data_IF_938267560952
#
_entry.id   IF_938267560952
#
_cell.length_a   1.000
_cell.length_b   1.000
_cell.length_c   1.000
_cell.angle_alpha   90.00
_cell.angle_beta   90.00
_cell.angle_gamma   90.00
#
_symmetry.space_group_name_H-M   'P 1'
#
loop_
_entity.id
_entity.type
_entity.pdbx_description
1 polymer ?
#
# COMPACT_ATOMS: atom_id res chain seq x y z
N UNK A 1 -7.85 19.40 -4.74
CA UNK A 1 -7.16 17.80 -5.02
C UNK A 1 -5.92 18.45 -4.10
N UNK A 2 -5.37 19.86 -5.17
CA UNK A 2 -4.02 20.09 -4.48
C UNK A 2 -3.35 20.72 -3.23
N UNK A 3 -4.48 21.09 -2.24
CA UNK A 3 -4.23 21.59 -1.04
C UNK A 3 -4.48 20.30 -0.01
N UNK A 4 -4.81 19.08 -0.62
CA UNK A 4 -5.31 18.20 0.47
C UNK A 4 -3.96 17.30 0.22
N UNK A 5 -3.05 17.27 -0.80
CA UNK A 5 -2.18 16.91 -1.44
C UNK A 5 -1.01 17.11 -0.64
N UNK A 6 -1.17 18.44 -0.12
CA UNK A 6 0.07 19.68 0.38
C UNK A 6 -0.36 19.13 1.76
N UNK A 7 -1.72 19.04 2.17
CA UNK A 7 -1.89 18.68 3.52
C UNK A 7 -1.28 17.39 4.42
N UNK A 8 -1.63 16.26 3.59
CA UNK A 8 -0.48 14.78 3.33
C UNK A 8 0.62 15.55 3.17
N UNK A 9 1.01 16.10 2.62
CA UNK A 9 2.70 16.33 2.76
C UNK A 9 3.34 16.94 3.80
N UNK A 10 2.72 17.83 4.61
CA UNK A 10 2.94 18.50 5.67
C UNK A 10 2.79 17.38 6.87
N UNK A 11 1.53 16.65 6.78
CA UNK A 11 1.33 15.85 8.05
C UNK A 11 2.83 14.83 8.18
N UNK A 12 3.05 14.56 6.86
CA UNK A 12 4.55 13.25 6.03
C UNK A 12 5.45 13.84 6.80
N UNK A 13 5.99 15.47 6.61
CA UNK A 13 7.47 15.65 7.52
C UNK A 13 7.25 16.23 9.01
N UNK A 14 5.78 16.61 9.33
CA UNK A 14 5.77 16.59 11.01
C UNK A 14 5.89 15.73 11.57
N UNK A 15 5.95 14.03 11.14
CA UNK A 15 6.25 12.79 11.25
C UNK A 15 7.69 12.37 11.44
N UNK A 16 8.60 13.60 10.82
CA UNK A 16 9.90 13.28 10.29
C UNK A 16 10.39 12.58 9.20
N UNK A 17 9.00 12.39 8.18
CA UNK A 17 9.40 11.47 7.06
C UNK A 17 9.91 12.05 6.02
N UNK A 18 11.31 11.99 4.95
CA UNK A 18 11.54 12.39 4.32
C UNK A 18 10.72 11.79 3.15
N UNK A 19 10.32 13.22 2.15
CA UNK A 19 9.39 12.91 0.71
C UNK A 19 10.42 12.81 -0.51
N UNK A 20 10.34 11.87 -0.75
CA UNK A 20 11.15 12.08 -2.84
C UNK A 20 9.48 12.28 -3.62
N UNK A 21 9.65 13.38 -4.59
CA UNK A 21 8.64 13.45 -5.35
C UNK A 21 8.25 12.56 -6.99
N UNK A 22 7.42 12.05 -6.93
CA UNK A 22 7.76 11.60 -8.58
C UNK A 22 7.16 12.30 -9.38
N UNK A 23 7.80 12.50 -10.30
CA UNK A 23 7.31 13.66 -11.59
C UNK A 23 6.10 12.80 -12.17
N UNK A 24 4.85 13.33 -12.73
CA UNK A 24 4.16 12.45 -13.49
C UNK A 24 3.80 13.65 -14.85
N UNK A 25 2.90 12.94 -15.89
CA UNK A 25 2.04 13.82 -17.36
C UNK A 25 1.13 14.48 -16.51
N UNK A 26 0.94 15.45 -17.01
CA UNK A 26 -0.33 16.45 -16.69
C UNK A 26 -1.66 15.26 -17.03
N UNK A 27 -1.36 14.16 -17.78
CA UNK A 27 -2.44 13.71 -18.68
C UNK A 27 -2.86 12.47 -17.31
N UNK A 28 -2.03 12.15 -16.91
CA UNK A 28 -1.99 11.11 -15.87
C UNK A 28 -3.24 11.12 -14.66
N UNK A 29 -4.36 11.17 -14.77
CA UNK A 29 -4.89 11.64 -13.79
C UNK A 29 -5.09 10.72 -12.63
N UNK A 30 -4.27 9.17 -12.62
CA UNK A 30 -4.26 8.56 -10.98
C UNK A 30 -2.66 8.63 -11.00
N UNK A 31 -1.76 9.92 -11.39
CA UNK A 31 -0.34 9.82 -10.78
C UNK A 31 -0.07 10.35 -9.39
N UNK A 32 -1.29 10.42 -8.61
CA UNK A 32 -1.40 10.75 -7.48
C UNK A 32 -0.97 9.55 -6.77
N UNK A 33 -1.75 8.48 -7.20
CA UNK A 33 -1.27 6.85 -6.73
C UNK A 33 -0.09 6.36 -6.37
N UNK A 34 1.01 7.18 -6.53
CA UNK A 34 2.40 5.94 -6.59
C UNK A 34 2.31 5.08 -6.10
N UNK A 35 1.68 4.57 -4.93
CA UNK A 35 1.75 3.15 -4.34
C UNK A 35 2.24 1.80 -5.59
N UNK A 36 1.21 2.37 -6.45
CA UNK A 36 0.87 1.14 -7.19
C UNK A 36 1.77 1.17 -8.63
N UNK A 37 2.75 1.80 -8.49
CA UNK A 37 3.74 1.58 -9.53
C UNK A 37 5.51 0.53 -9.34
N UNK A 38 5.98 0.98 -7.79
CA UNK A 38 6.72 -0.19 -7.17
C UNK A 38 6.40 -0.71 -5.63
N UNK A 39 7.29 -2.02 -5.58
CA UNK A 39 7.19 -2.29 -4.36
C UNK A 39 8.71 -2.56 -3.69
N UNK A 40 8.83 -1.66 -2.57
CA UNK A 40 9.98 -1.85 -1.48
C UNK A 40 10.26 -3.10 -1.33
N UNK A 41 11.31 -3.67 -0.97
CA UNK A 41 11.57 -5.19 -0.59
C UNK A 41 13.09 -5.14 -0.03
N UNK A 42 13.51 -6.33 0.82
CA UNK A 42 14.65 -6.05 0.81
C UNK A 42 15.87 -5.91 0.28
N UNK A 43 16.50 -5.12 0.06
CA UNK A 43 18.12 -4.78 -0.77
C UNK A 43 17.28 -4.32 -1.76
N UNK A 44 16.09 -3.73 -2.35
CA UNK A 44 15.65 -2.74 -3.51
C UNK A 44 14.44 -2.80 -3.79
N UNK A 45 13.73 -2.73 -5.30
CA UNK A 45 12.65 -2.26 -5.20
C UNK A 45 11.52 -3.27 -6.25
N UNK A 46 10.87 -3.73 -6.51
CA UNK A 46 10.14 -4.47 -7.82
C UNK A 46 9.46 -2.79 -8.58
N UNK A 47 9.78 -3.14 -9.83
CA UNK A 47 9.17 -1.96 -10.58
C UNK A 47 7.72 -3.18 -11.02
N UNK A 48 6.74 -2.61 -10.84
CA UNK A 48 5.34 -3.25 -11.37
C UNK A 48 5.13 -3.00 -12.54
N UNK A 49 4.30 -4.05 -12.91
CA UNK A 49 3.42 -3.24 -14.15
C UNK A 49 2.41 -3.59 -13.87
N UNK A 50 1.64 -2.35 -14.71
CA UNK A 50 0.27 -1.85 -13.95
C UNK A 50 -0.64 -2.23 -15.12
N UNK A 51 -2.37 -3.40 -14.36
CA UNK A 51 -2.64 -4.06 -15.13
C UNK A 51 -3.68 -3.10 -16.55
N UNK A 52 -3.70 -3.57 -17.07
CA UNK A 52 -4.83 -3.51 -18.32
C UNK A 52 -6.02 -2.82 -17.71
N UNK A 53 -6.34 -1.59 -18.05
CA UNK A 53 -7.53 -1.07 -17.85
C UNK A 53 -8.70 -2.00 -17.89
N UNK A 54 -9.90 -1.93 -17.45
CA UNK A 54 -11.16 -2.49 -17.49
C UNK A 54 -11.31 -2.24 -19.09
N UNK A 55 -12.77 -2.43 -19.46
CA UNK A 55 -13.39 -2.07 -20.62
C UNK A 55 -13.53 -0.19 -21.13
N UNK A 56 -12.50 0.27 -19.63
CA UNK A 56 -12.77 1.98 -20.35
C UNK A 56 -11.32 2.78 -20.11
N UNK A 57 -11.21 3.07 -22.00
CA UNK A 57 -9.50 2.80 -22.05
C UNK A 57 -8.76 4.33 -21.59
N UNK A 58 -10.02 5.06 -20.91
CA UNK A 58 -9.87 6.16 -20.36
C UNK A 58 -8.73 5.87 -18.89
N UNK A 59 -8.69 4.78 -18.61
CA UNK A 59 -8.13 4.69 -17.42
C UNK A 59 -6.91 3.43 -17.48
N UNK A 60 -6.55 3.90 -18.31
CA UNK A 60 -4.63 3.28 -18.97
C UNK A 60 -3.82 3.96 -17.85
N UNK A 61 -3.16 3.06 -16.80
CA UNK A 61 -2.07 3.36 -15.90
C UNK A 61 -0.55 2.93 -16.79
N UNK A 62 -0.50 2.07 -17.07
CA UNK A 62 0.48 1.68 -18.07
C UNK A 62 1.39 2.83 -18.35
N UNK A 63 2.49 2.87 -18.11
CA UNK A 63 3.73 3.79 -18.27
C UNK A 63 4.25 4.60 -17.44
N UNK A 64 3.28 4.45 -16.16
CA UNK A 64 3.11 5.27 -14.97
C UNK A 64 4.55 4.91 -14.33
N UNK A 65 4.83 3.13 -14.34
CA UNK A 65 5.68 2.81 -13.80
C UNK A 65 7.66 3.83 -14.37
N UNK A 66 7.20 3.90 -15.28
CA UNK A 66 8.43 4.72 -15.64
C UNK A 66 8.96 5.85 -15.18
N UNK A 67 7.84 6.60 -14.30
CA UNK A 67 8.53 8.03 -13.21
C UNK A 67 9.12 7.26 -12.10
N UNK A 68 8.28 6.22 -11.35
CA UNK A 68 9.24 5.93 -10.38
C UNK A 68 10.75 5.14 -10.62
N UNK A 69 10.81 4.35 -11.41
CA UNK A 69 12.05 3.62 -11.98
C UNK A 69 13.21 4.89 -12.03
N UNK A 70 12.71 5.67 -12.64
CA UNK A 70 13.81 6.83 -13.04
C UNK A 70 14.13 7.56 -11.44
N UNK A 71 13.14 7.70 -10.42
CA UNK A 71 13.11 7.98 -9.20
C UNK A 71 14.30 6.80 -8.52
N UNK A 72 13.97 5.84 -8.56
CA UNK A 72 14.64 4.71 -8.03
C UNK A 72 15.72 4.21 -8.23
N UNK A 73 15.92 4.91 -9.29
CA UNK A 73 17.91 4.69 -10.13
C UNK A 73 18.05 6.15 -9.44
N UNK A 74 17.65 7.08 -9.80
CA UNK A 74 18.58 8.44 -9.07
C UNK A 74 18.58 8.22 -7.94
N UNK A 75 17.97 7.64 -6.70
CA UNK A 75 18.69 7.03 -5.41
C UNK A 75 19.42 6.69 -5.24
N UNK A 76 19.63 5.61 -6.58
CA UNK A 76 20.45 4.24 -6.23
C UNK A 76 20.04 3.41 -5.46
N UNK A 77 19.28 3.72 -5.14
CA UNK A 77 18.08 2.08 -5.06
C UNK A 77 18.07 0.89 -5.83
N UNK A 78 18.82 -0.25 -5.45
CA UNK A 78 18.64 -1.25 -6.51
C UNK A 78 17.41 -1.59 -6.55
N UNK A 79 17.33 -1.67 -8.57
CA UNK A 79 15.99 -2.44 -8.90
C UNK A 79 16.50 -4.05 -9.63
N UNK A 80 15.69 -4.96 -8.39
CA UNK A 80 15.82 -6.02 -8.17
C UNK A 80 14.91 -7.11 -9.08
N UNK A 81 13.66 -6.45 -10.04
CA UNK A 81 12.85 -6.96 -10.76
C UNK A 81 12.09 -5.79 -11.14
N UNK A 82 11.67 -5.95 -12.90
CA UNK A 82 10.96 -5.59 -13.34
C UNK A 82 9.77 -6.55 -14.21
N UNK A 83 8.32 -6.33 -13.56
CA UNK A 83 7.38 -7.27 -14.30
C UNK A 83 7.50 -7.33 -15.39
N UNK A 84 7.60 -8.39 -16.13
CA UNK A 84 7.83 -8.30 -17.21
C UNK A 84 6.33 -9.65 -18.26
N UNK A 85 6.72 -9.63 -19.40
CA UNK A 85 6.09 -10.76 -20.22
C UNK A 85 4.66 -10.38 -20.09
N UNK A 86 3.82 -11.65 -19.40
CA UNK A 86 2.25 -11.76 -19.23
C UNK A 86 1.85 -10.92 -17.67
N UNK A 87 3.23 -10.87 -16.83
CA UNK A 87 3.02 -10.79 -15.44
C UNK A 87 2.30 -9.25 -15.23
N UNK A 88 1.32 -9.40 -13.91
CA UNK A 88 0.96 -8.01 -14.11
C UNK A 88 0.81 -8.02 -12.49
N UNK A 89 1.45 -6.71 -11.72
CA UNK A 89 0.79 -6.24 -10.44
C UNK A 89 0.78 -5.10 -9.98
N UNK A 90 0.31 -4.46 -9.06
CA UNK A 90 0.34 -3.30 -8.95
C UNK A 90 0.40 -3.23 -7.14
N UNK A 91 1.38 -2.36 -6.48
CA UNK A 91 1.98 -2.05 -5.41
C UNK A 91 1.23 -1.94 -4.71
N UNK A 92 -0.37 -1.31 -4.49
CA UNK A 92 -1.16 -1.30 -3.54
C UNK A 92 -1.86 -2.50 -3.51
N UNK A 93 -1.91 -4.05 -4.02
CA UNK A 93 -1.96 -5.49 -3.49
C UNK A 93 -1.30 -6.02 -3.14
N UNK A 94 -0.06 -5.43 -2.73
CA UNK A 94 1.23 -5.75 -1.33
C UNK A 94 1.11 -5.56 -0.17
N UNK A 95 1.13 -5.65 0.81
CA UNK A 95 1.66 -5.81 2.11
C UNK A 95 2.98 -6.60 2.86
N UNK A 96 3.84 -6.18 3.70
CA UNK A 96 3.90 -6.95 4.80
C UNK A 96 2.96 -7.39 5.79
N UNK A 97 3.45 -8.86 6.58
CA UNK A 97 2.33 -9.02 7.36
C UNK A 97 3.06 -8.99 8.68
N UNK A 98 4.58 -9.51 8.36
CA UNK A 98 5.31 -9.68 9.55
C UNK A 98 6.75 -9.48 8.35
N UNK A 99 7.97 -9.42 9.31
CA UNK A 99 9.31 -9.30 8.55
C UNK A 99 9.29 -10.52 7.25
N UNK A 100 9.01 -11.70 7.78
CA UNK A 100 9.07 -12.75 6.78
C UNK A 100 8.24 -13.34 6.22
N UNK A 101 6.38 -12.74 5.98
CA UNK A 101 5.32 -13.37 5.56
C UNK A 101 4.85 -12.13 5.21
N UNK A 102 4.48 -11.82 3.77
CA UNK A 102 4.02 -11.02 2.96
C UNK A 102 2.07 -11.59 2.07
N UNK A 103 1.61 -10.30 2.26
CA UNK A 103 0.47 -10.79 1.23
C UNK A 103 0.54 -9.79 0.07
N UNK A 104 -0.41 -10.61 -0.98
CA UNK A 104 -0.68 -10.51 -2.04
C UNK A 104 -2.09 -10.10 -2.53
N UNK A 105 -2.68 -9.09 -2.56
CA UNK A 105 -4.17 -9.74 -3.00
C UNK A 105 -4.64 -9.82 -4.53
N UNK A 106 -5.18 -10.79 -4.91
CA UNK A 106 -5.10 -11.17 -6.42
C UNK A 106 -6.82 -10.96 -6.72
N UNK A 107 -6.80 -9.77 -7.56
CA UNK A 107 -7.90 -9.57 -8.49
C UNK A 107 -7.65 -9.15 -10.14
N UNK A 108 -8.01 -8.35 -10.86
CA UNK A 108 -8.11 -8.50 -12.14
C UNK A 108 -6.66 -7.57 -12.38
N UNK A 109 -6.57 -6.65 -11.45
CA UNK A 109 -5.11 -6.26 -11.48
C UNK A 109 -3.63 -7.05 -11.42
N UNK A 110 -3.63 -8.05 -10.88
CA UNK A 110 -3.09 -9.18 -10.68
C UNK A 110 -3.07 -10.13 -11.08
N UNK A 111 -2.17 -11.24 -11.70
CA UNK A 111 -2.12 -12.71 -11.98
C UNK A 111 -0.97 -13.41 -11.55
N UNK A 112 -1.03 -14.35 -11.81
CA UNK A 112 -0.01 -16.15 -11.08
C UNK A 112 1.07 -15.43 -11.76
N UNK A 113 1.00 -14.78 -13.08
CA UNK A 113 2.88 -14.81 -14.00
C UNK A 113 3.27 -13.65 -12.62
N UNK A 114 2.47 -12.74 -12.84
CA UNK A 114 3.11 -11.69 -11.60
C UNK A 114 3.66 -11.67 -10.73
N UNK A 115 2.74 -11.99 -9.73
CA UNK A 115 2.60 -13.33 -8.37
C UNK A 115 4.18 -14.00 -8.31
N UNK A 116 4.20 -15.04 -9.00
CA UNK A 116 5.24 -15.50 -9.25
C UNK A 116 6.69 -14.72 -9.52
N UNK A 117 6.87 -13.86 -10.27
CA UNK A 117 7.99 -12.88 -10.26
C UNK A 117 8.10 -12.25 -8.80
N UNK A 118 7.09 -12.12 -8.07
CA UNK A 118 7.46 -10.85 -7.07
C UNK A 118 7.87 -12.51 -6.25
N UNK A 119 7.13 -13.37 -5.97
CA UNK A 119 7.68 -14.40 -5.23
C UNK A 119 9.16 -15.03 -5.45
N UNK A 120 9.65 -14.98 -6.48
CA UNK A 120 10.79 -15.38 -7.18
C UNK A 120 11.98 -14.25 -6.36
N UNK A 121 11.25 -13.20 -6.53
CA UNK A 121 12.50 -11.73 -5.55
C UNK A 121 12.52 -12.21 -3.95
N UNK A 122 10.85 -12.17 -3.56
CA UNK A 122 10.70 -12.77 -1.95
C UNK A 122 11.83 -13.64 -1.28
N UNK A 123 11.76 -14.37 -2.50
CA UNK A 123 12.41 -15.94 -1.66
C UNK A 123 13.91 -15.65 -1.44
N UNK A 124 14.25 -14.76 -1.87
CA UNK A 124 15.62 -14.66 -1.68
C UNK A 124 16.05 -13.81 -0.22
N UNK A 125 14.94 -13.17 0.61
CA UNK A 125 14.85 -12.25 1.45
C UNK A 125 14.49 -13.46 2.28
N UNK A 126 14.22 -14.41 2.32
CA UNK A 126 13.34 -15.66 2.80
C UNK A 126 11.86 -15.38 3.47
N UNK A 127 11.15 -14.37 2.79
CA UNK A 127 9.73 -13.66 2.75
C UNK A 127 8.76 -14.91 2.15
N UNK A 128 7.74 -15.28 2.90
CA UNK A 128 6.48 -16.36 2.09
C UNK A 128 5.98 -15.38 1.42
N UNK A 129 4.96 -15.54 0.64
CA UNK A 129 4.05 -14.94 -0.05
C UNK A 129 2.65 -15.02 0.23
N UNK A 130 2.00 -15.15 0.44
CA UNK A 130 0.05 -15.36 0.52
C UNK A 130 -0.57 -15.17 -0.59
N UNK A 131 -0.99 -15.84 -1.58
CA UNK A 131 -1.97 -14.88 -2.27
C UNK A 131 -3.38 -15.12 -1.84
N UNK A 132 -4.20 -14.00 -1.85
CA UNK A 132 -5.21 -13.51 -1.28
C UNK A 132 -6.43 -13.39 -2.27
N UNK A 133 -7.43 -14.25 -2.59
CA UNK A 133 -8.09 -13.57 -3.19
C UNK A 133 -9.19 -12.58 -2.78
N UNK A 134 -9.02 -11.77 -4.12
CA UNK A 134 -10.15 -10.29 -3.55
C UNK A 134 -11.38 -10.13 -4.02
N UNK A 135 -12.62 -10.06 -3.21
CA UNK A 135 -14.02 -10.39 -3.64
C UNK A 135 -14.33 -9.10 -4.38
N UNK A 136 -15.45 -9.13 -5.28
CA UNK A 136 -16.45 -7.75 -6.13
C UNK A 136 -15.13 -6.76 -6.58
N UNK A 137 -15.61 -5.53 -6.53
CA UNK A 137 -14.69 -5.02 -7.19
C UNK A 137 -13.59 -4.45 -6.33
N UNK A 138 -13.03 -5.21 -5.43
CA UNK A 138 -11.54 -4.66 -4.58
C UNK A 138 -10.63 -4.84 -5.53
N UNK A 139 -9.36 -4.03 -6.06
CA UNK A 139 -8.35 -3.69 -6.76
C UNK A 139 -7.60 -3.88 -6.18
N UNK A 140 -7.25 -3.73 -4.76
CA UNK A 140 -5.93 -3.84 -4.01
C UNK A 140 -6.29 -4.28 -2.45
N UNK A 141 -5.55 -5.00 -2.17
CA UNK A 141 -5.91 -4.97 -0.56
C UNK A 141 -5.36 -4.10 0.12
N UNK A 142 -4.63 -2.94 -0.02
CA UNK A 142 -5.01 -1.79 0.83
C UNK A 142 -5.92 -1.58 1.24
N UNK A 143 -6.93 -1.67 0.28
CA UNK A 143 -8.69 -1.31 0.53
C UNK A 143 -9.11 -1.81 1.67
N UNK A 144 -8.55 -3.34 2.24
CA UNK A 144 -9.12 -4.36 3.02
C UNK A 144 -8.04 -4.54 4.49
N UNK A 145 -6.91 -4.51 4.13
CA UNK A 145 -5.96 -4.68 5.30
C UNK A 145 -4.57 -3.65 5.63
N UNK A 146 -4.35 -2.82 6.30
CA UNK A 146 -3.06 -2.50 6.72
C UNK A 146 -2.31 -2.80 8.23
N UNK A 147 -1.21 -2.78 8.24
CA UNK A 147 -0.26 -3.22 9.18
C UNK A 147 -0.24 -1.65 10.14
N UNK A 148 -1.17 -1.46 11.30
CA UNK A 148 -1.29 -0.24 11.72
C UNK A 148 0.13 -0.41 12.95
N UNK A 149 0.50 -1.51 13.19
CA UNK A 149 1.71 -1.45 14.60
C UNK A 149 2.12 -2.67 14.09
N UNK A 150 3.88 -3.27 14.49
CA UNK A 150 4.28 -4.78 14.03
C UNK A 150 3.30 -5.62 14.24
N UNK A 151 2.30 -5.81 15.38
CA UNK A 151 1.43 -7.05 15.39
C UNK A 151 -0.04 -6.44 15.40
N UNK A 152 -0.42 -5.37 15.29
CA UNK A 152 -1.70 -4.37 14.91
C UNK A 152 -2.05 -4.58 13.64
N UNK A 153 -2.91 -5.13 12.87
CA UNK A 153 -3.53 -4.81 11.67
C UNK A 153 -5.07 -3.96 11.88
N UNK A 154 -5.22 -2.92 11.24
CA UNK A 154 -6.66 -2.57 10.17
C UNK A 154 -7.47 -2.82 9.39
N UNK A 155 -8.25 -3.81 9.48
CA UNK A 155 -9.10 -4.52 8.58
C UNK A 155 -10.41 -3.97 8.21
N UNK A 156 -10.85 -4.66 7.02
CA UNK A 156 -12.16 -4.38 6.44
C UNK A 156 -12.70 -5.93 5.80
N UNK A 157 -13.31 -6.41 7.17
CA UNK A 157 -13.49 -8.05 6.89
C UNK A 157 -14.39 -8.17 5.77
N UNK A 158 -15.32 -7.66 5.19
CA UNK A 158 -16.25 -7.36 4.20
C UNK A 158 -15.53 -7.74 2.84
N UNK A 159 -14.26 -7.53 2.95
CA UNK A 159 -13.25 -7.45 1.59
C UNK A 159 -12.21 -8.49 1.90
N UNK A 160 -12.25 -9.28 2.40
CA UNK A 160 -10.80 -10.41 2.81
C UNK A 160 -11.70 -11.81 2.98
N UNK A 161 -11.08 -12.69 2.69
CA UNK A 161 -11.86 -14.09 2.83
C UNK A 161 -11.37 -14.57 4.34
N UNK A 162 -12.52 -15.17 4.90
CA UNK A 162 -12.41 -15.48 6.25
C UNK A 162 -11.15 -16.33 6.76
N UNK A 163 -10.81 -17.79 5.78
CA UNK A 163 -9.18 -18.37 6.26
C UNK A 163 -8.35 -17.27 6.05
N UNK A 164 -8.48 -16.06 5.65
CA UNK A 164 -7.03 -15.28 6.18
C UNK A 164 -7.44 -14.19 6.67
N UNK A 165 -8.28 -14.25 7.63
CA UNK A 165 -8.30 -13.81 9.26
C UNK A 165 -7.60 -15.07 10.18
N UNK A 166 -8.21 -15.66 9.95
CA UNK A 166 -7.50 -16.93 10.57
C UNK A 166 -6.18 -17.16 10.38
N UNK A 167 -5.77 -17.17 9.01
CA UNK A 167 -3.99 -17.05 9.24
C UNK A 167 -3.41 -15.55 10.02
N UNK A 168 -4.12 -14.45 9.66
CA UNK A 168 -3.64 -13.13 10.41
C UNK A 168 -3.52 -13.45 12.12
N UNK A 169 -4.55 -14.12 12.84
CA UNK A 169 -4.83 -14.36 13.92
C UNK A 169 -3.43 -15.73 14.33
N UNK A 170 -3.12 -16.74 13.29
CA UNK A 170 -2.10 -17.63 13.55
C UNK A 170 -0.82 -16.68 13.81
N UNK A 171 -0.41 -15.81 12.65
CA UNK A 171 0.76 -15.56 12.60
C UNK A 171 0.65 -13.98 14.36
N UNK A 172 -0.32 -14.00 14.84
CA UNK A 172 0.13 -13.16 16.02
C UNK A 172 -0.60 -12.37 16.06
N UNK A 173 -1.32 -11.82 14.99
CA UNK A 173 -1.49 -10.10 14.21
C UNK A 173 -3.13 -9.80 15.28
N UNK A 174 -2.84 -8.88 15.94
CA UNK A 174 -4.35 -8.35 16.32
C UNK A 174 -5.10 -7.45 15.00
N UNK A 175 -5.74 -8.35 15.39
CA UNK A 175 -7.59 -7.47 14.26
C UNK A 175 -7.99 -6.23 15.06
N UNK A 176 -8.34 -5.36 14.31
CA UNK A 176 -8.46 -3.73 14.29
C UNK A 176 -9.75 -3.88 13.32
N UNK A 177 -10.88 -4.10 13.43
CA UNK A 177 -12.10 -3.74 12.33
C UNK A 177 -12.71 -2.55 12.44
N UNK A 178 -12.45 -1.83 11.01
CA UNK A 178 -13.15 -0.72 10.78
C UNK A 178 -14.93 -0.92 11.26
N UNK A 179 -15.04 0.49 10.98
CA UNK A 179 -16.69 0.54 11.06
C UNK A 179 -17.19 0.47 10.15
N UNK A 180 -18.11 -0.15 9.74
CA UNK A 180 -18.63 -0.80 8.42
C UNK A 180 -19.21 0.41 7.49
N UNK A 181 -19.33 1.19 7.97
CA UNK A 181 -20.01 2.70 7.31
C UNK A 181 -18.52 3.31 6.47
N UNK A 182 -17.34 2.99 7.23
CA UNK A 182 -16.23 4.13 7.16
C UNK A 182 -14.96 2.89 6.72
N UNK A 183 -15.61 2.08 5.43
CA UNK A 183 -14.83 1.13 5.25
C UNK A 183 -13.34 2.07 4.05
N UNK A 184 -13.32 2.91 4.08
CA UNK A 184 -12.36 3.83 3.31
C UNK A 184 -11.46 3.78 4.61
N UNK A 185 -11.98 3.86 5.71
CA UNK A 185 -10.38 3.94 6.38
C UNK A 185 -9.28 3.47 6.95
N UNK A 186 -9.59 2.24 6.01
CA UNK A 186 -8.25 1.55 5.72
C UNK A 186 -7.44 1.74 4.88
N UNK A 187 -7.42 2.49 3.76
CA UNK A 187 -6.63 3.35 3.29
C UNK A 187 -5.92 4.63 4.27
N UNK A 188 -5.53 4.76 5.01
CA UNK A 188 -5.10 5.10 5.84
C UNK A 188 -3.21 4.61 5.56
N UNK A 189 -2.08 5.33 6.26
CA UNK A 189 -0.84 5.27 6.24
C UNK A 189 -0.30 5.08 7.95
N UNK A 190 0.40 4.21 8.21
CA UNK A 190 1.43 3.96 9.13
C UNK A 190 2.74 4.62 9.01
N UNK A 191 2.95 5.63 9.75
CA UNK A 191 4.13 6.74 9.60
C UNK A 191 4.80 5.52 10.23
N UNK A 192 4.74 5.44 11.57
CA UNK A 192 5.84 4.55 12.63
C UNK A 192 4.49 3.61 13.22
N UNK A 193 4.69 2.60 14.08
CA UNK A 193 4.06 1.66 14.26
C UNK A 193 3.46 2.10 15.49
N UNK A 194 2.27 2.18 15.84
CA UNK A 194 1.04 2.28 16.84
C UNK A 194 0.53 3.76 16.34
N UNK A 195 1.30 4.27 14.86
CA UNK A 195 0.52 5.81 14.64
C UNK A 195 0.37 5.79 13.03
N UNK A 196 -0.83 6.42 12.85
CA UNK A 196 -1.40 6.42 11.50
C UNK A 196 -1.65 8.09 11.27
N UNK A 197 -1.49 7.91 9.78
CA UNK A 197 -2.41 9.53 9.11
C UNK A 197 -3.26 8.89 8.44
N UNK A 198 -5.05 9.65 8.56
CA UNK A 198 -6.33 8.56 8.44
C UNK A 198 -6.90 10.02 8.33
N UNK A 199 -7.94 9.25 7.02
CA UNK A 199 -8.76 10.29 6.23
C UNK A 199 -10.14 10.74 7.69
N UNK A 200 -10.61 12.06 7.50
CA UNK A 200 -11.49 12.44 8.28
C UNK A 200 -12.63 12.06 7.84
N UNK A 201 -13.49 11.95 8.89
CA UNK A 201 -14.69 11.06 8.99
C UNK A 201 -15.49 10.01 9.36
N UNK A 202 -13.86 9.44 9.63
CA UNK A 202 -13.98 8.15 10.53
C UNK A 202 -13.39 8.19 11.46
N UNK A 203 -14.35 8.74 12.65
CA UNK A 203 -14.41 8.89 13.92
C UNK A 203 -14.83 7.21 15.09
N UNK A 204 -15.62 6.31 14.59
CA UNK A 204 -16.04 5.19 15.50
C UNK A 204 -14.31 4.16 14.63
N UNK A 205 -14.03 3.82 13.91
CA UNK A 205 -12.77 3.62 13.21
C UNK A 205 -11.50 4.12 14.15
N UNK A 206 -11.34 5.53 14.48
CA UNK A 206 -10.50 5.94 14.81
C UNK A 206 -10.61 5.69 16.81
N UNK A 207 -11.83 5.63 17.21
CA UNK A 207 -12.35 4.92 18.81
C UNK A 207 -11.21 3.70 18.73
N UNK A 208 -11.63 3.16 17.74
CA UNK A 208 -11.01 1.66 17.89
C UNK A 208 -9.64 1.57 17.78
N UNK A 209 -8.84 2.47 17.03
CA UNK A 209 -7.60 2.19 16.57
C UNK A 209 -7.06 2.98 18.28
N UNK A 210 -7.57 4.05 18.68
CA UNK A 210 -6.97 4.37 20.21
C UNK A 210 -7.43 3.33 21.36
N UNK A 211 -8.77 2.73 21.05
CA UNK A 211 -8.62 1.31 22.13
C UNK A 211 -7.70 0.65 22.02
N UNK A 212 -7.47 0.21 20.55
CA UNK A 212 -6.00 -0.84 20.40
C UNK A 212 -4.31 -0.23 20.77
N UNK A 213 -4.45 1.21 21.25
CA UNK A 213 -2.80 1.83 21.38
C UNK A 213 -2.59 2.66 20.40
N UNK A 214 -3.45 2.78 19.22
CA UNK A 214 -2.93 3.25 18.05
C UNK A 214 -3.16 5.12 17.55
N UNK A 215 -2.62 5.63 17.91
CA UNK A 215 -2.91 7.49 17.27
C UNK A 215 -3.06 7.68 16.20
N UNK A 216 -4.12 8.52 16.04
CA UNK A 216 -4.26 8.60 14.60
C UNK A 216 -4.07 10.35 14.24
N UNK A 217 -3.41 10.30 13.26
CA UNK A 217 -3.42 12.18 12.44
C UNK A 217 -4.32 12.33 11.85
N UNK A 218 -5.70 12.99 11.71
CA UNK A 218 -6.56 12.91 11.06
C UNK A 218 -6.12 14.72 9.95
N UNK A 219 -6.44 14.06 8.41
CA UNK A 219 -6.34 14.93 7.17
C UNK A 219 -7.73 15.13 6.72
N UNK A 220 -8.31 16.20 6.17
CA UNK A 220 -9.06 16.12 4.85
C UNK A 220 -7.97 15.57 3.69
N UNK A 221 -8.88 14.72 2.72
CA UNK A 221 -8.78 14.29 2.16
C UNK A 221 -9.71 13.57 0.73
N UNK A 222 -10.47 14.23 1.35
CA UNK A 222 -11.91 13.94 0.69
C UNK A 222 -12.06 13.88 -1.15
N UNK A 223 -11.93 15.03 -1.02
CA UNK A 223 -11.45 15.49 -3.22
C UNK A 223 -10.54 13.96 -3.86
N UNK A 224 -9.80 13.47 -2.91
CA UNK A 224 -8.42 13.00 -3.91
C UNK A 224 -9.15 11.75 -3.74
N UNK A 225 -9.77 11.32 -2.63
CA UNK A 225 -10.71 9.94 -2.73
C UNK A 225 -11.59 9.64 -3.42
N UNK A 226 -12.57 10.89 -4.22
CA UNK A 226 -13.04 10.47 -5.29
C UNK A 226 -12.83 10.28 -6.50
N UNK A 227 -11.18 10.25 -7.16
CA UNK A 227 -10.71 9.33 -7.50
C UNK A 227 -10.48 8.02 -7.67
N UNK A 228 -10.76 7.44 -6.50
CA UNK A 228 -11.14 5.69 -6.10
C UNK A 228 -9.78 5.56 -5.66
N UNK A 229 -9.06 6.25 -4.85
CA UNK A 229 -7.61 5.98 -3.70
C UNK A 229 -7.83 6.71 -2.70
N UNK A 230 -6.80 6.76 -1.78
CA UNK A 230 -6.69 7.11 -0.50
C UNK A 230 -5.06 7.46 0.05
N UNK A 231 -5.04 7.92 1.17
CA UNK A 231 -3.72 8.24 1.62
C UNK A 231 -2.45 7.09 1.32
N UNK A 232 -2.82 6.14 2.24
CA UNK A 232 -1.84 4.87 1.59
C UNK A 232 -1.43 4.91 -0.15
N UNK A 233 -3.00 4.72 -1.13
CA UNK A 233 -2.26 4.91 -2.43
C UNK A 233 -1.43 5.85 -2.91
N UNK A 234 -1.80 7.25 -2.10
CA UNK A 234 -1.18 8.20 -2.42
C UNK A 234 0.46 8.36 -2.09
N UNK A 235 0.97 6.95 -1.57
CA UNK A 235 2.44 7.21 -0.73
C UNK A 235 3.34 5.84 -1.55
N UNK A 236 4.45 5.42 -1.54
CA UNK A 236 4.77 4.66 -1.66
C UNK A 236 6.36 4.52 -0.58
N UNK A 237 6.31 3.67 0.51
CA UNK A 237 7.07 3.59 1.30
C UNK A 237 8.54 3.29 0.37
N UNK A 238 10.21 3.86 0.69
CA UNK A 238 10.88 3.17 -0.20
C UNK A 238 11.57 2.80 0.91
N UNK A 239 11.87 3.47 2.02
CA UNK A 239 12.60 3.03 3.27
C UNK A 239 11.77 2.56 4.29
N UNK A 240 11.90 1.55 5.01
CA UNK A 240 11.15 1.09 6.44
C UNK A 240 12.10 0.84 7.16
N UNK A 241 12.39 1.18 8.43
CA UNK A 241 13.33 1.24 9.44
C UNK A 241 13.10 -0.48 10.20
N UNK A 242 14.57 -0.72 10.17
CA UNK A 242 14.29 -2.38 11.01
C UNK A 242 14.25 -1.99 12.55
N UNK A 243 13.40 -2.66 13.30
CA UNK A 243 13.58 -2.21 14.74
C UNK A 243 14.02 -1.40 15.99
N UNK A 244 13.93 -0.69 15.57
CA UNK A 244 14.12 1.23 15.73
C UNK A 244 15.37 1.11 15.82
N UNK A 245 16.30 0.76 14.27
CA UNK A 245 17.39 1.06 14.52
C UNK A 245 17.24 2.15 12.57
N UNK A 246 17.69 3.06 12.59
CA UNK A 246 17.81 3.31 11.32
C UNK A 246 18.62 2.41 10.04
N UNK A 247 17.77 2.02 9.77
CA UNK A 247 18.26 0.69 8.32
C UNK A 247 19.09 1.80 6.87
N UNK A 248 20.40 2.09 7.27
CA UNK A 248 20.76 2.54 6.37
C UNK A 248 20.51 1.05 4.89
N UNK A 249 20.35 1.79 3.71
CA UNK A 249 19.83 0.95 2.25
C UNK A 249 20.99 -0.07 2.08
#
# INVERSE_FOLDING_TARGET
MQRQHDGLRAALVAEGVEIVDVGGSLGDVKAVFTRDQAIAVDGGAVICRMGPVGADPGYGRRGEEAYITKVIANLGMPILRTINGTGLIEGGSFCFLTPKVAALGMSFRQNEEGARQLEDVLRASGTRLIRVPLTGHALHIDGAILMVDHRTALVNMARLPYWFLDELKALGIQLVYVWPSEGHAVNCLAVRPGRVIISEGCPRTRERLTAAGVESIEIDYSEIRKNGGGIHCSTLPLVRDRDGGRGTV
#
